data_IF_741392902910
#
_entry.id   IF_741392902910
#
_cell.length_a   1.000
_cell.length_b   1.000
_cell.length_c   1.000
_cell.angle_alpha   90.00
_cell.angle_beta   90.00
_cell.angle_gamma   90.00
#
_symmetry.space_group_name_H-M   'P 1'
#
loop_
_entity.id
_entity.type
_entity.pdbx_description
1 polymer ?
#
# COMPACT_ATOMS: atom_id res chain seq x y z
N UNK A 1 9.69 -0.79 10.12
CA UNK A 1 9.81 -0.93 9.08
C UNK A 1 8.38 -0.02 8.13
N UNK A 2 8.65 0.65 7.01
CA UNK A 2 8.15 2.03 6.58
C UNK A 2 6.82 1.12 5.71
N UNK A 3 5.60 1.43 5.64
CA UNK A 3 4.69 0.70 4.80
C UNK A 3 3.99 1.76 4.08
N UNK A 4 4.12 1.58 3.04
CA UNK A 4 3.16 3.33 1.48
C UNK A 4 2.32 2.54 1.17
N UNK A 5 0.81 2.79 0.89
CA UNK A 5 0.43 3.09 -0.22
C UNK A 5 -0.06 4.10 -0.92
N UNK A 6 0.39 3.46 -2.30
CA UNK A 6 0.16 4.59 -3.78
C UNK A 6 -1.21 4.24 -4.33
N UNK A 7 -1.93 5.05 -4.04
CA UNK A 7 -3.19 5.34 -4.95
C UNK A 7 -3.59 6.19 -5.89
N UNK A 8 -4.44 5.92 -7.26
CA UNK A 8 -4.66 6.31 -8.35
C UNK A 8 -6.37 7.41 -8.05
N UNK A 9 -5.84 8.43 -7.23
CA UNK A 9 -7.23 9.20 -6.71
C UNK A 9 -7.87 9.08 -5.84
N UNK A 10 -9.62 8.75 -6.48
CA UNK A 10 -11.02 8.48 -5.51
C UNK A 10 -11.02 7.79 -6.31
N UNK A 11 -10.98 6.87 -6.57
CA UNK A 11 -11.40 5.56 -7.64
C UNK A 11 -11.60 4.90 -6.00
N UNK A 12 -13.33 4.23 -6.62
CA UNK A 12 -13.66 3.18 -5.26
C UNK A 12 -12.67 2.24 -5.06
N UNK A 13 -12.32 1.05 -6.09
CA UNK A 13 -11.30 0.30 -5.99
C UNK A 13 -10.26 0.52 -5.01
N UNK A 14 -10.06 2.08 -5.11
CA UNK A 14 -8.31 2.83 -4.80
C UNK A 14 -9.34 2.67 -3.13
N UNK A 15 -9.86 3.52 -2.88
CA UNK A 15 -10.47 3.57 -1.33
C UNK A 15 -11.05 2.19 -0.93
N UNK A 16 -11.45 1.21 -1.61
CA UNK A 16 -11.29 -0.12 -0.88
C UNK A 16 -9.66 -0.43 -0.30
N UNK A 17 -9.33 -0.57 -1.13
CA UNK A 17 -7.84 -1.02 -1.13
C UNK A 17 -7.39 -0.55 0.09
N UNK A 18 -7.16 0.38 0.19
CA UNK A 18 -6.78 2.00 1.25
C UNK A 18 -7.30 1.35 2.62
N UNK A 19 -8.88 0.56 2.64
CA UNK A 19 -9.93 0.69 4.02
C UNK A 19 -9.12 -0.96 4.69
N UNK A 20 -8.64 -1.59 3.23
CA UNK A 20 -8.09 -3.24 4.20
C UNK A 20 -6.52 -2.86 4.35
N UNK A 21 -5.88 -2.21 3.83
CA UNK A 21 -4.79 -2.03 4.20
C UNK A 21 -4.25 -1.30 5.73
N UNK A 22 -5.29 -0.44 5.88
CA UNK A 22 -5.72 0.45 6.55
C UNK A 22 -5.79 -0.34 8.01
N UNK A 23 -7.21 -1.23 7.66
CA UNK A 23 -7.47 -2.01 9.07
C UNK A 23 -6.48 -2.98 9.28
N UNK A 24 -5.95 -3.76 8.26
CA UNK A 24 -4.67 -4.74 8.69
C UNK A 24 -3.63 -4.12 9.21
N UNK A 25 -3.24 -2.84 9.12
CA UNK A 25 -1.71 -2.15 9.90
C UNK A 25 -2.07 -2.03 11.18
N UNK A 26 -3.77 -1.23 11.32
CA UNK A 26 -4.27 -0.92 12.34
C UNK A 26 -4.21 -2.04 13.71
N UNK A 27 -4.77 -3.40 13.08
CA UNK A 27 -4.83 -4.58 13.82
C UNK A 27 -3.49 -5.11 14.44
N UNK A 28 -2.49 -4.64 13.75
CA UNK A 28 -1.10 -5.22 13.95
C UNK A 28 -0.12 -3.62 14.42
N UNK A 29 -0.62 -3.05 14.96
CA UNK A 29 0.03 -1.73 15.47
C UNK A 29 0.81 -0.77 14.34
N UNK A 30 0.56 -1.22 13.48
CA UNK A 30 1.95 -0.92 12.17
C UNK A 30 1.04 0.64 11.53
N UNK A 31 2.35 1.41 11.43
CA UNK A 31 1.84 2.49 10.60
C UNK A 31 2.04 2.42 9.26
N UNK A 32 0.59 2.79 8.73
CA UNK A 32 0.57 3.21 6.82
C UNK A 32 0.40 4.40 6.57
N UNK A 33 1.15 4.69 5.58
CA UNK A 33 1.43 6.15 4.29
C UNK A 33 0.97 6.11 3.15
N UNK A 34 -0.39 6.60 3.39
CA UNK A 34 -0.88 6.74 1.92
C UNK A 34 -0.44 7.92 1.33
N UNK A 35 -0.24 7.93 -0.08
CA UNK A 35 0.36 8.55 -0.55
C UNK A 35 -0.52 8.76 -2.52
N UNK A 36 -1.23 9.72 -2.78
CA UNK A 36 -1.37 9.53 -3.72
C UNK A 36 -0.63 10.02 -5.08
N UNK A 37 -1.60 9.06 -5.85
CA UNK A 37 -0.52 9.43 -7.68
C UNK A 37 -0.28 10.79 -8.07
N UNK A 38 -0.55 11.91 -7.87
CA UNK A 38 -0.70 13.43 -7.80
C UNK A 38 0.01 14.42 -7.10
N UNK A 39 0.38 13.29 -6.04
CA UNK A 39 1.61 13.82 -4.80
C UNK A 39 2.59 13.89 -5.98
N UNK A 40 4.08 14.99 -5.48
CA UNK A 40 5.35 15.01 -5.98
C UNK A 40 6.05 13.45 -5.49
N UNK A 41 5.97 13.07 -4.11
CA UNK A 41 6.04 12.07 -3.39
C UNK A 41 5.70 10.56 -4.75
N UNK A 42 4.48 10.68 -5.08
CA UNK A 42 3.81 9.45 -5.41
C UNK A 42 4.80 9.73 -6.81
N UNK A 43 4.94 10.38 -7.60
CA UNK A 43 5.49 10.81 -9.12
C UNK A 43 6.86 10.50 -8.84
N UNK A 44 7.64 10.50 -7.90
CA UNK A 44 9.19 9.80 -7.42
C UNK A 44 9.18 8.71 -7.47
N UNK A 45 7.81 8.19 -6.74
CA UNK A 45 7.98 6.41 -6.75
C UNK A 45 7.55 6.16 -7.95
N UNK A 46 6.72 6.51 -8.66
CA UNK A 46 5.95 5.89 -9.55
C UNK A 46 7.80 6.06 -10.99
N UNK A 47 8.42 6.67 -11.03
CA UNK A 47 9.85 6.81 -11.94
C UNK A 47 10.59 6.01 -11.14
N UNK A 48 10.73 5.89 -10.23
CA UNK A 48 11.82 5.40 -9.59
C UNK A 48 11.86 3.57 -9.76
N UNK A 49 10.18 3.09 -9.52
CA UNK A 49 10.28 1.76 -9.06
C UNK A 49 9.34 1.38 -10.53
N UNK A 50 9.43 2.26 -11.80
CA UNK A 50 8.46 2.01 -12.81
C UNK A 50 7.42 1.11 -12.54
N UNK A 51 6.63 2.10 -11.92
CA UNK A 51 5.21 1.27 -10.93
C UNK A 51 4.13 1.88 -12.61
N UNK A 52 3.50 1.34 -13.07
CA UNK A 52 2.10 0.64 -13.91
C UNK A 52 1.16 0.87 -13.76
N UNK A 53 0.33 -0.29 -12.10
CA UNK A 53 -0.55 -0.06 -11.51
C UNK A 53 -0.86 0.13 -10.69
N UNK A 54 -2.04 0.20 -10.38
CA UNK A 54 -2.53 0.96 -8.79
C UNK A 54 -3.72 0.30 -8.35
N UNK A 55 -4.00 -0.07 -7.29
CA UNK A 55 -3.09 0.20 -5.75
C UNK A 55 -1.60 -0.22 -5.50
N UNK A 56 -0.79 0.18 -4.88
CA UNK A 56 0.68 -0.58 -4.79
C UNK A 56 0.98 -0.54 -3.58
N UNK A 57 1.31 -1.65 -2.55
CA UNK A 57 1.60 -1.11 -0.83
C UNK A 57 3.52 -1.64 -1.64
N UNK A 58 4.19 -0.82 -0.75
CA UNK A 58 5.34 -0.83 -0.85
C UNK A 58 5.66 -0.86 0.99
N UNK A 59 6.80 -2.08 0.71
CA UNK A 59 6.96 -2.09 1.98
C UNK A 59 8.76 -1.85 1.89
N UNK A 60 9.67 -0.55 2.92
CA UNK A 60 10.99 -0.03 2.35
C UNK A 60 11.12 0.10 1.34
N UNK A 61 10.43 0.93 0.25
CA UNK A 61 10.51 1.27 -0.70
C UNK A 61 10.48 0.32 -1.48
N UNK A 62 9.78 -0.86 -1.50
CA UNK A 62 10.05 -2.60 -2.32
C UNK A 62 8.72 -2.81 -2.50
N UNK A 63 8.21 -2.53 -3.48
CA UNK A 63 6.56 -3.14 -4.13
C UNK A 63 6.44 -4.31 -3.81
N UNK A 64 5.58 -4.63 -2.80
CA UNK A 64 5.04 -6.30 -2.16
C UNK A 64 3.97 -6.35 -2.74
N UNK A 65 3.24 -5.39 -2.90
CA UNK A 65 1.06 -6.35 -3.16
C UNK A 65 0.90 -5.24 -4.29
N UNK A 66 0.55 -5.46 -5.68
CA UNK A 66 -0.17 -4.86 -6.50
C UNK A 66 -1.29 -4.62 -6.71
N UNK A 67 -2.61 -4.01 -6.44
CA UNK A 67 -3.80 -4.63 -6.68
C UNK A 67 -4.98 -4.31 -5.69
N UNK A 68 -6.18 -5.45 -5.54
CA UNK A 68 -6.88 -5.20 -4.44
C UNK A 68 -6.57 -6.42 -3.38
N UNK A 69 -5.94 -6.69 -2.44
CA UNK A 69 -5.70 -7.76 -1.88
C UNK A 69 -7.75 -8.07 -1.05
N UNK A 70 -7.53 -9.42 -0.33
CA UNK A 70 -8.93 -10.10 0.56
C UNK A 70 -8.40 -9.27 1.69
N UNK A 71 -9.29 -8.92 2.49
CA UNK A 71 -9.05 -8.70 4.13
C UNK A 71 -7.80 -9.76 4.73
N UNK A 72 -8.67 -10.77 4.72
CA UNK A 72 -7.58 -12.13 5.36
C UNK A 72 -6.01 -12.05 4.67
N UNK A 73 -5.91 -12.00 3.77
CA UNK A 73 -4.77 -11.72 2.61
C UNK A 73 -3.59 -10.94 3.20
N UNK A 74 -4.54 -9.42 3.30
CA UNK A 74 -3.74 -8.56 3.87
C UNK A 74 -3.06 -8.67 4.72
N UNK A 75 -4.31 -9.01 6.25
CA UNK A 75 -3.72 -9.20 7.58
C UNK A 75 -2.40 -10.41 7.64
N UNK A 76 -2.26 -11.15 6.59
CA UNK A 76 -1.42 -12.19 6.43
C UNK A 76 0.07 -11.97 5.84
N UNK A 77 -0.12 -10.80 4.90
CA UNK A 77 0.84 -10.32 4.31
C UNK A 77 1.52 -9.24 5.20
N UNK A 78 0.87 -8.70 6.10
CA UNK A 78 1.60 -7.77 7.18
C UNK A 78 2.08 -8.54 8.42
N UNK A 79 1.75 -9.43 8.84
CA UNK A 79 2.23 -10.72 9.62
C UNK A 79 3.09 -11.00 9.24
N UNK A 80 3.58 -11.32 8.00
CA UNK A 80 4.62 -11.83 7.35
C UNK A 80 5.72 -10.53 7.09
N UNK A 81 5.10 -9.44 7.20
CA UNK A 81 6.40 -8.65 7.00
C UNK A 81 6.81 -7.92 8.24
N UNK A 82 6.23 -8.11 9.06
CA UNK A 82 6.54 -7.91 10.71
C UNK A 82 7.57 -8.68 11.48
N UNK A 83 7.50 -10.15 10.96
CA UNK A 83 8.04 -11.17 11.22
C UNK A 83 9.82 -11.60 10.59
N UNK A 84 9.52 -11.38 9.26
CA UNK A 84 10.80 -11.16 8.61
C UNK A 84 11.96 -10.03 8.62
#
# INVERSE_FOLDING_TARGET
MKLQLLIAGQLPSCLETRDIWQSACHQQGVELEIIELEDAQGQQLIDTLGIKSFPVLLADGKIKVVGRPDPQRAANIIKQLLIS
#
